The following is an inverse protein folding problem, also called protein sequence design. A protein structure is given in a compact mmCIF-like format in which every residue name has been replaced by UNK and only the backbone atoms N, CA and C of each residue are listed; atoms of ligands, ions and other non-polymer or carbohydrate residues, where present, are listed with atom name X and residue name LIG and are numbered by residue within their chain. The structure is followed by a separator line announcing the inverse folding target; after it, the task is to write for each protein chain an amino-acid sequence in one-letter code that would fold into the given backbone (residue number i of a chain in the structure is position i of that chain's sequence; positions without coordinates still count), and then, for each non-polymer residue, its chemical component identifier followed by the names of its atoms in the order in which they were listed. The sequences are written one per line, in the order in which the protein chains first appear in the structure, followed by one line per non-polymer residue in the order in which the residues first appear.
data_IF_535115899377
#
_entry.id   IF_535115899377
#
_cell.length_a   1.000
_cell.length_b   1.000
_cell.length_c   1.000
_cell.angle_alpha   90.00
_cell.angle_beta   90.00
_cell.angle_gamma   90.00
#
_symmetry.space_group_name_H-M   'P 1'
#
loop_
_entity.id
_entity.type
_entity.pdbx_description
1 polymer ?
#
# COMPACT_ATOMS: atom_id res chain seq x y z
N UNK A 1 -11.19 20.63 -8.34
CA UNK A 1 -12.87 20.07 -8.28
C UNK A 1 -12.58 19.34 -7.43
N UNK A 2 -13.05 19.05 -5.66
CA UNK A 2 -12.90 17.82 -5.11
C UNK A 2 -13.95 16.73 -5.57
N UNK A 3 -12.88 15.61 -5.44
CA UNK A 3 -13.69 14.44 -5.78
C UNK A 3 -13.80 13.94 -4.37
N UNK A 4 -14.89 14.19 -4.10
CA UNK A 4 -15.20 13.76 -2.69
C UNK A 4 -15.33 11.82 -2.94
N UNK A 5 -14.39 11.76 -2.06
CA UNK A 5 -14.70 10.44 -1.54
C UNK A 5 -15.59 9.52 -1.68
N UNK A 6 -16.63 8.90 -2.27
CA UNK A 6 -17.78 8.33 -2.94
C UNK A 6 -18.12 7.81 -1.25
N UNK A 7 -18.83 8.42 -0.54
CA UNK A 7 -19.26 8.14 1.12
C UNK A 7 -19.22 6.80 1.15
N UNK A 8 -18.62 6.18 2.34
CA UNK A 8 -18.58 4.34 1.89
C UNK A 8 -20.38 3.88 2.07
N UNK A 9 -20.29 3.21 1.50
CA UNK A 9 -21.84 2.69 1.41
C UNK A 9 -22.22 1.76 2.60
N UNK A 10 -23.16 2.46 3.46
CA UNK A 10 -23.31 2.19 4.54
C UNK A 10 -24.88 1.17 4.14
N UNK A 11 -25.44 0.26 5.15
CA UNK A 11 -26.67 -0.81 5.24
C UNK A 11 -27.84 0.24 5.10
N UNK A 12 -27.77 1.66 4.85
CA UNK A 12 -29.11 2.73 4.98
C UNK A 12 -28.61 2.91 3.60
N UNK A 13 -27.82 2.76 2.81
CA UNK A 13 -27.99 3.11 1.05
C UNK A 13 -28.89 2.13 0.38
N UNK A 14 -29.22 2.39 -1.05
CA UNK A 14 -30.20 1.22 -1.60
C UNK A 14 -29.46 0.15 -1.63
N UNK A 15 -27.56 0.05 -2.27
CA UNK A 15 -26.72 -0.93 -2.57
C UNK A 15 -26.93 -1.90 -1.33
N UNK A 16 -26.45 -0.84 0.15
CA UNK A 16 -26.39 -1.86 1.55
C UNK A 16 -27.93 -2.19 1.84
N UNK A 17 -28.84 -1.57 1.80
CA UNK A 17 -30.32 -2.12 2.22
C UNK A 17 -30.63 -3.58 1.33
N UNK A 18 -30.44 -4.02 0.37
CA UNK A 18 -30.45 -4.97 -0.58
C UNK A 18 -29.48 -5.74 0.28
N UNK A 19 -28.23 -5.77 0.37
CA UNK A 19 -27.10 -7.03 1.43
C UNK A 19 -27.59 -7.47 2.78
N UNK A 20 -28.37 -6.18 3.36
CA UNK A 20 -28.82 -6.35 5.15
C UNK A 20 -30.53 -7.30 4.44
N UNK A 21 -31.22 -7.10 3.17
CA UNK A 21 -32.74 -7.44 3.41
C UNK A 21 -32.11 -9.29 3.19
N UNK A 22 -30.88 -9.47 2.45
CA UNK A 22 -30.38 -10.74 2.18
C UNK A 22 -30.84 -11.66 3.75
N UNK A 23 -30.00 -10.52 4.47
CA UNK A 23 -29.77 -11.33 6.20
C UNK A 23 -31.07 -11.72 6.80
N UNK A 24 -31.51 -10.51 6.56
CA UNK A 24 -32.91 -10.49 7.41
C UNK A 24 -34.15 -11.98 7.06
N UNK A 25 -33.74 -12.47 5.40
CA UNK A 25 -34.60 -13.19 4.27
C UNK A 25 -33.86 -14.54 5.23
N UNK A 26 -32.64 -14.44 4.66
CA UNK A 26 -32.30 -15.80 5.78
C UNK A 26 -32.20 -15.72 7.17
N UNK A 27 -32.27 -15.12 7.96
CA UNK A 27 -32.61 -15.10 9.42
C UNK A 27 -34.48 -15.72 9.56
N UNK A 28 -35.32 -15.12 8.62
CA UNK A 28 -36.50 -15.29 9.16
C UNK A 28 -36.69 -17.06 8.23
N UNK A 29 -36.26 -17.27 7.31
CA UNK A 29 -36.38 -18.40 6.64
C UNK A 29 -35.31 -19.68 7.76
N UNK A 30 -35.03 -19.34 8.56
CA UNK A 30 -34.29 -20.22 9.69
C UNK A 30 -35.48 -20.83 10.87
N UNK A 31 -36.49 -19.95 10.69
CA UNK A 31 -37.67 -20.00 11.78
C UNK A 31 -37.20 -20.45 13.15
N UNK A 32 -36.26 -19.89 13.42
CA UNK A 32 -35.68 -19.89 15.33
C UNK A 32 -36.93 -19.77 15.94
N UNK A 33 -37.07 -20.89 17.13
CA UNK A 33 -37.81 -20.59 17.97
C UNK A 33 -37.12 -19.55 19.43
N UNK A 34 -37.80 -18.95 20.43
CA UNK A 34 -37.27 -17.85 21.32
C UNK A 34 -35.73 -18.19 21.84
N UNK A 35 -35.78 -19.51 22.27
CA UNK A 35 -34.42 -20.24 22.95
C UNK A 35 -33.52 -20.43 21.71
N UNK A 36 -33.54 -20.36 20.52
CA UNK A 36 -32.40 -20.88 19.53
C UNK A 36 -32.06 -19.47 19.02
N UNK A 37 -33.14 -18.15 18.81
CA UNK A 37 -32.96 -16.79 18.45
C UNK A 37 -32.09 -15.90 19.67
N UNK A 38 -32.45 -16.22 20.82
CA UNK A 38 -31.48 -16.02 22.24
C UNK A 38 -30.23 -16.57 22.46
N UNK A 39 -29.75 -17.49 21.83
CA UNK A 39 -28.47 -18.66 21.81
C UNK A 39 -27.95 -17.71 20.49
N UNK A 40 -28.45 -17.74 19.52
CA UNK A 40 -27.83 -17.06 18.75
C UNK A 40 -27.18 -15.45 18.78
N UNK A 41 -28.21 -14.68 19.71
CA UNK A 41 -27.70 -13.18 20.14
C UNK A 41 -26.86 -13.35 21.42
N UNK A 42 -26.60 -14.49 22.07
CA UNK A 42 -25.73 -14.47 23.34
C UNK A 42 -24.37 -14.98 22.32
N UNK A 43 -24.05 -15.61 20.65
CA UNK A 43 -23.35 -15.78 20.22
C UNK A 43 -22.68 -14.49 19.52
N UNK A 44 -23.44 -13.55 19.12
CA UNK A 44 -23.22 -12.31 18.88
C UNK A 44 -21.57 -11.84 17.96
N UNK A 45 -20.79 -12.05 18.68
CA UNK A 45 -19.51 -11.87 18.40
C UNK A 45 -18.91 -12.74 17.39
N UNK A 46 -18.88 -14.11 17.28
CA UNK A 46 -18.77 -15.03 16.67
C UNK A 46 -20.09 -15.05 15.13
N UNK A 47 -20.69 -14.28 15.46
CA UNK A 47 -21.92 -14.65 14.59
C UNK A 47 -21.29 -13.57 13.80
N UNK A 48 -21.42 -12.12 14.34
CA UNK A 48 -20.31 -10.78 13.73
C UNK A 48 -19.34 -11.16 12.78
N UNK A 49 -18.26 -11.90 13.47
CA UNK A 49 -16.97 -12.34 12.49
C UNK A 49 -17.78 -13.45 11.34
N UNK A 50 -17.85 -14.30 11.97
CA UNK A 50 -18.46 -15.69 10.33
C UNK A 50 -19.45 -14.01 9.66
N UNK A 51 -20.74 -12.67 9.62
CA UNK A 51 -20.95 -11.98 8.54
C UNK A 51 -19.82 -11.51 8.21
N UNK A 52 -18.87 -10.84 8.74
CA UNK A 52 -17.95 -9.95 8.15
C UNK A 52 -16.97 -11.18 7.14
N UNK A 53 -16.62 -11.97 7.09
CA UNK A 53 -15.90 -12.98 6.21
C UNK A 53 -16.41 -12.85 5.30
N UNK A 54 -18.07 -12.97 5.40
CA UNK A 54 -18.79 -13.75 4.17
C UNK A 54 -18.93 -12.39 3.31
N UNK A 55 -19.11 -10.84 4.15
CA UNK A 55 -19.19 -10.07 3.60
C UNK A 55 -18.16 -9.63 2.04
N UNK A 56 -16.54 -10.13 3.29
CA UNK A 56 -15.42 -9.77 2.54
C UNK A 56 -15.23 -10.96 1.49
N UNK A 57 -15.14 -12.31 2.01
CA UNK A 57 -15.66 -13.26 0.50
C UNK A 57 -16.62 -13.12 -0.90
N UNK A 58 -17.37 -12.09 -0.45
CA UNK A 58 -18.64 -11.85 -1.57
C UNK A 58 -18.14 -10.66 -2.35
N UNK A 59 -18.04 -9.96 -1.55
CA UNK A 59 -17.87 -8.27 -1.71
C UNK A 59 -16.29 -7.94 -2.56
N UNK A 60 -15.42 -8.78 -2.74
CA UNK A 60 -14.18 -8.94 -3.47
C UNK A 60 -14.94 -9.30 -4.37
N UNK A 61 -13.83 -8.74 -5.74
CA UNK A 61 -13.81 -9.85 -6.78
C UNK A 61 -13.11 -10.91 -6.76
N UNK A 62 -13.39 -12.14 -7.66
CA UNK A 62 -12.64 -12.84 -7.61
C UNK A 62 -11.99 -12.91 -8.74
N UNK A 63 -11.43 -11.78 -9.70
CA UNK A 63 -11.01 -11.86 -10.92
C UNK A 63 -9.48 -12.09 -9.98
N UNK A 64 -8.70 -12.56 -11.30
CA UNK A 64 -7.11 -13.35 -10.40
C UNK A 64 -7.06 -14.21 -9.64
N UNK A 65 -8.01 -14.86 -8.95
CA UNK A 65 -8.76 -15.55 -7.68
C UNK A 65 -7.38 -16.93 -8.19
N UNK A 66 -6.98 -17.24 -9.35
CA UNK A 66 -5.64 -18.38 -9.63
C UNK A 66 -4.40 -17.68 -9.51
N UNK A 67 -4.25 -16.15 -9.32
CA UNK A 67 -2.52 -16.17 -8.72
C UNK A 67 -2.44 -15.57 -7.38
N UNK A 68 -2.85 -16.67 -6.74
CA UNK A 68 -2.55 -16.84 -5.55
C UNK A 68 -2.04 -17.78 -4.87
N UNK A 69 -0.55 -17.83 -4.29
CA UNK A 69 -0.10 -18.87 -3.57
C UNK A 69 0.73 -18.50 -2.58
N UNK A 70 0.97 -20.19 -1.88
CA UNK A 70 0.82 -20.40 -0.13
C UNK A 70 2.31 -19.58 -0.31
N UNK A 71 2.58 -18.79 0.74
CA UNK A 71 3.24 -17.96 1.18
C UNK A 71 4.15 -18.41 2.61
N UNK A 72 5.14 -18.94 3.21
CA UNK A 72 6.03 -18.67 4.36
C UNK A 72 6.83 -18.03 5.00
N UNK A 73 7.31 -16.98 3.50
CA UNK A 73 7.99 -16.23 4.04
C UNK A 73 7.38 -15.34 5.15
N UNK A 74 8.32 -14.68 5.78
CA UNK A 74 7.83 -13.63 7.05
C UNK A 74 8.60 -12.34 6.50
N UNK A 75 8.79 -11.75 7.81
CA UNK A 75 9.32 -10.21 8.22
C UNK A 75 11.17 -10.98 8.66
N UNK A 76 12.42 -9.97 8.42
CA UNK A 76 13.31 -10.00 9.58
C UNK A 76 12.75 -10.32 11.06
N UNK A 77 13.35 -10.95 11.36
CA UNK A 77 13.45 -11.22 13.12
C UNK A 77 13.80 -9.65 13.69
N UNK A 78 14.50 -9.12 13.21
CA UNK A 78 15.36 -7.50 13.30
C UNK A 78 14.17 -6.77 13.68
N UNK A 79 13.42 -6.77 12.14
CA UNK A 79 11.83 -5.80 12.26
C UNK A 79 10.46 -6.20 13.05
N UNK A 80 11.03 -5.14 13.89
CA UNK A 80 10.04 -4.97 15.05
C UNK A 80 8.96 -4.18 14.96
N UNK A 81 8.75 -4.49 13.70
CA UNK A 81 7.34 -3.28 12.99
C UNK A 81 7.44 -2.14 13.30
N UNK A 82 7.20 -0.75 12.62
CA UNK A 82 7.02 0.08 12.38
C UNK A 82 7.43 1.42 13.48
N UNK A 83 8.92 2.09 13.35
CA UNK A 83 9.65 3.08 13.82
C UNK A 83 8.96 4.08 14.56
N UNK A 84 9.16 4.88 15.37
CA UNK A 84 8.29 6.07 15.69
C UNK A 84 8.70 6.99 14.66
N UNK A 85 7.10 7.24 14.55
CA UNK A 85 6.66 8.27 13.22
C UNK A 85 7.53 9.41 13.49
N UNK A 86 7.34 9.89 14.72
CA UNK A 86 8.39 11.43 14.05
C UNK A 86 9.39 11.49 14.10
N UNK A 87 10.49 10.22 14.80
CA UNK A 87 11.50 9.75 13.91
C UNK A 87 12.25 9.81 12.76
N UNK A 88 10.96 8.97 11.84
CA UNK A 88 10.62 8.38 10.55
C UNK A 88 10.55 9.79 9.79
N UNK A 89 9.82 10.56 9.88
CA UNK A 89 9.28 12.33 9.82
C UNK A 89 10.88 13.00 9.43
N UNK A 90 11.46 13.17 10.74
CA UNK A 90 13.38 13.38 10.73
C UNK A 90 13.95 12.77 9.94
N UNK A 91 13.98 11.48 9.49
CA UNK A 91 15.02 11.19 8.73
C UNK A 91 15.04 11.24 7.71
N UNK A 92 13.55 11.56 6.92
CA UNK A 92 12.89 11.54 5.64
C UNK A 92 13.67 12.92 5.35
N UNK A 93 13.14 13.89 6.12
CA UNK A 93 13.35 15.49 6.10
C UNK A 93 14.95 15.75 6.10
N UNK A 94 16.24 14.97 6.94
CA UNK A 94 17.59 15.10 6.73
C UNK A 94 17.87 14.65 5.22
N UNK A 95 17.20 13.34 4.38
CA UNK A 95 17.56 12.64 3.37
C UNK A 95 17.63 13.49 2.82
N UNK A 96 16.04 14.15 2.46
CA UNK A 96 15.38 14.94 0.89
C UNK A 96 15.82 16.45 1.17
N UNK A 97 16.77 17.03 2.58
CA UNK A 97 16.37 18.63 2.91
C UNK A 97 14.70 19.22 2.53
N UNK A 98 13.90 18.57 3.13
CA UNK A 98 12.38 19.16 3.56
C UNK A 98 12.03 19.41 5.02
N UNK A 99 10.82 20.25 5.04
CA UNK A 99 10.32 20.66 6.51
C UNK A 99 9.08 19.89 6.97
N UNK A 100 9.72 19.75 8.14
CA UNK A 100 9.51 19.23 8.93
C UNK A 100 7.86 19.92 9.73
N UNK A 101 7.77 21.10 10.03
CA UNK A 101 6.81 21.79 10.55
C UNK A 101 5.46 20.83 10.54
N UNK A 102 4.84 20.79 9.24
CA UNK A 102 3.47 20.15 8.91
C UNK A 102 3.44 18.70 9.51
N UNK A 103 4.21 17.82 9.03
CA UNK A 103 4.34 16.37 9.50
C UNK A 103 4.51 16.51 10.63
N UNK A 104 4.98 16.92 11.55
CA UNK A 104 5.28 16.83 12.77
C UNK A 104 4.19 17.66 13.85
N UNK A 105 3.07 18.04 13.46
CA UNK A 105 2.28 18.27 13.85
C UNK A 105 1.02 17.54 13.23
N UNK A 106 1.13 17.05 12.31
CA UNK A 106 0.08 16.19 12.06
C UNK A 106 0.24 14.47 13.01
N UNK A 107 1.81 14.45 13.15
CA UNK A 107 2.07 12.86 14.50
C UNK A 107 1.20 13.32 15.53
N UNK A 108 0.60 14.43 15.80
CA UNK A 108 0.48 14.65 17.18
C UNK A 108 -1.07 14.72 17.03
N UNK A 109 -2.01 13.89 15.87
CA UNK A 109 -3.26 13.98 15.79
C UNK A 109 -3.45 13.24 15.09
N UNK A 110 -2.83 12.11 14.72
CA UNK A 110 -3.17 10.76 14.12
C UNK A 110 -3.97 9.70 14.28
N UNK A 111 -5.10 10.11 13.68
CA UNK A 111 -6.51 9.01 14.04
C UNK A 111 -6.23 7.70 14.05
N UNK A 112 -7.29 6.81 14.80
CA UNK A 112 -6.91 5.57 14.70
C UNK A 112 -6.31 4.90 13.64
N UNK A 113 -5.87 3.94 13.72
CA UNK A 113 -4.81 3.32 12.86
C UNK A 113 -5.91 2.36 12.17
N UNK A 114 -5.83 2.08 10.61
CA UNK A 114 -6.91 0.92 10.35
C UNK A 114 -6.59 -0.85 10.53
N UNK A 115 -7.55 -1.42 10.92
CA UNK A 115 -7.34 -2.79 11.37
C UNK A 115 -5.91 -3.16 10.85
N UNK A 116 -5.80 -3.06 9.57
CA UNK A 116 -5.17 -3.83 8.38
C UNK A 116 -3.56 -2.98 8.30
N UNK A 117 -3.51 -1.93 8.97
CA UNK A 117 -1.95 -1.09 8.79
C UNK A 117 -1.14 -2.11 9.82
N UNK A 118 0.07 -2.08 9.49
CA UNK A 118 0.99 -2.40 10.29
C UNK A 118 1.53 -1.51 11.27
N UNK A 119 1.54 -0.13 10.91
CA UNK A 119 1.52 1.31 11.84
C UNK A 119 1.49 2.19 10.82
N UNK A 120 2.32 3.85 10.81
CA UNK A 120 2.52 4.94 10.18
C UNK A 120 3.80 5.16 9.72
N UNK A 121 4.04 5.26 8.66
CA UNK A 121 4.80 5.39 7.94
C UNK A 121 5.21 6.71 7.30
N UNK A 122 6.66 7.49 6.87
CA UNK A 122 6.56 8.82 6.75
C UNK A 122 7.27 8.58 5.38
N UNK A 123 6.58 9.06 4.22
CA UNK A 123 7.04 9.47 2.98
C UNK A 123 7.30 10.87 2.22
N UNK A 124 8.54 10.95 1.60
CA UNK A 124 8.39 12.45 1.13
C UNK A 124 7.09 12.74 0.12
N UNK A 125 6.69 13.90 -0.28
CA UNK A 125 5.55 14.27 -1.35
C UNK A 125 6.47 14.47 -2.42
N UNK A 126 6.50 13.99 -3.46
CA UNK A 126 6.59 14.42 -4.83
C UNK A 126 6.40 15.73 -5.00
N UNK A 127 5.53 16.44 -5.04
CA UNK A 127 5.71 17.90 -5.00
C UNK A 127 6.85 18.76 -4.13
N UNK A 128 6.82 17.83 -3.06
CA UNK A 128 7.93 18.70 -1.91
C UNK A 128 8.86 18.31 -2.68
N UNK A 129 9.81 17.02 -3.29
CA UNK A 129 10.67 17.10 -3.90
C UNK A 129 11.42 17.57 -5.22
N UNK A 130 9.33 17.77 -5.82
CA UNK A 130 10.21 18.55 -7.30
C UNK A 130 10.50 20.03 -6.80
N UNK A 131 10.07 20.69 -5.89
CA UNK A 131 10.13 21.84 -5.57
C UNK A 131 11.50 22.18 -5.27
N UNK A 132 12.12 20.75 -4.33
CA UNK A 132 13.08 21.60 -3.98
C UNK A 132 14.31 21.15 -4.36
N UNK A 133 13.84 20.09 -5.12
CA UNK A 133 15.16 19.32 -5.97
C UNK A 133 15.53 19.62 -7.69
N UNK A 134 13.97 19.92 -7.93
CA UNK A 134 14.17 20.00 -9.57
C UNK A 134 12.80 21.16 -10.03
N UNK A 135 13.26 22.21 -9.35
CA UNK A 135 12.12 23.29 -9.23
C UNK A 135 11.73 23.82 -10.96
N UNK A 136 12.80 23.20 -11.78
CA UNK A 136 12.57 23.41 -13.09
C UNK A 136 11.75 22.23 -14.21
N UNK A 137 11.25 21.45 -13.47
CA UNK A 137 10.58 20.34 -14.20
C UNK A 137 9.02 20.66 -13.87
N UNK A 138 7.94 20.96 -14.85
CA UNK A 138 6.74 20.88 -14.99
C UNK A 138 5.44 19.44 -14.99
N UNK A 139 6.10 18.48 -15.28
CA UNK A 139 5.72 17.53 -16.26
C UNK A 139 5.64 16.89 -14.94
N UNK A 140 4.28 16.31 -14.42
CA UNK A 140 4.22 15.62 -13.31
C UNK A 140 4.63 14.20 -13.35
N UNK A 141 4.88 13.32 -14.43
CA UNK A 141 5.49 12.28 -14.92
C UNK A 141 7.03 12.37 -14.78
N UNK A 142 7.48 13.48 -15.26
CA UNK A 142 9.04 13.29 -14.78
C UNK A 142 9.51 14.06 -13.63
N UNK A 143 8.25 14.60 -12.69
CA UNK A 143 8.72 15.21 -11.64
C UNK A 143 8.78 13.31 -10.47
N UNK A 144 7.99 12.63 -10.58
CA UNK A 144 7.47 11.24 -10.05
C UNK A 144 9.02 10.73 -10.56
N UNK A 145 9.29 10.50 -11.73
CA UNK A 145 10.15 9.65 -12.43
C UNK A 145 11.65 10.10 -11.54
N UNK A 146 12.35 11.61 -11.61
CA UNK A 146 13.07 11.90 -11.00
C UNK A 146 12.76 11.81 -9.50
N UNK A 147 12.12 12.15 -8.75
CA UNK A 147 11.59 11.86 -7.44
C UNK A 147 11.82 10.58 -6.97
N UNK A 148 11.76 9.53 -7.74
CA UNK A 148 12.32 7.90 -7.57
C UNK A 148 13.46 7.88 -7.76
N UNK A 149 14.44 8.06 -8.66
CA UNK A 149 15.79 8.58 -9.21
C UNK A 149 16.36 8.66 -7.86
N UNK A 150 16.22 9.83 -7.36
CA UNK A 150 16.43 10.82 -5.98
C UNK A 150 16.53 9.67 -5.11
N UNK A 151 15.64 8.94 -4.67
CA UNK A 151 15.19 8.04 -3.65
C UNK A 151 15.94 6.89 -3.40
N UNK A 152 16.35 6.39 -5.05
CA UNK A 152 17.02 4.77 -5.29
C UNK A 152 18.65 5.11 -5.01
N UNK A 153 19.24 6.22 -5.25
CA UNK A 153 19.97 6.96 -5.27
C UNK A 153 20.96 7.48 -3.67
N UNK A 154 19.70 7.56 -2.89
CA UNK A 154 19.60 7.60 -1.12
C UNK A 154 19.81 6.30 -0.38
N UNK A 155 19.20 5.18 -1.04
CA UNK A 155 19.38 3.85 -0.78
C UNK A 155 20.66 3.44 -1.11
N UNK A 156 21.52 3.97 -2.19
CA UNK A 156 22.33 3.20 -2.77
C UNK A 156 23.53 3.70 -1.81
N UNK A 157 23.34 5.41 -1.34
CA UNK A 157 24.45 5.46 -0.69
C UNK A 157 23.95 5.20 0.64
N UNK A 158 23.45 4.91 1.03
CA UNK A 158 22.71 4.32 2.79
C UNK A 158 23.92 2.52 2.61
N UNK A 159 23.51 1.81 1.53
CA UNK A 159 23.52 0.55 1.73
C UNK A 159 24.07 0.00 0.25
N UNK A 160 24.39 -1.61 0.18
CA UNK A 160 24.78 -2.26 -1.02
C UNK A 160 23.22 -2.34 -1.98
N UNK A 161 23.13 -1.67 -3.16
CA UNK A 161 22.39 -1.79 -3.94
C UNK A 161 22.97 -1.41 -5.13
N UNK A 162 21.10 -2.04 -5.97
CA UNK A 162 21.47 -2.25 -7.07
C UNK A 162 20.24 -2.07 -8.13
N UNK A 163 19.92 -0.77 -8.85
CA UNK A 163 19.56 -1.03 -9.63
C UNK A 163 19.32 -1.60 -11.22
N UNK A 164 18.00 -2.06 -11.73
CA UNK A 164 18.23 -2.72 -12.98
C UNK A 164 17.47 -1.29 -13.82
N UNK A 165 17.31 -0.42 -13.31
CA UNK A 165 16.47 0.79 -13.94
C UNK A 165 16.75 2.05 -13.97
N UNK A 166 18.29 2.28 -13.61
CA UNK A 166 19.43 3.62 -13.30
C UNK A 166 18.95 4.32 -14.36
N UNK A 167 18.84 4.29 -15.72
CA UNK A 167 18.77 4.72 -16.91
C UNK A 167 17.44 4.40 -17.99
N UNK A 168 16.53 3.98 -16.75
CA UNK A 168 14.64 3.82 -18.17
C UNK A 168 13.67 4.05 -16.92
N UNK A 169 13.85 4.92 -16.01
CA UNK A 169 12.86 5.54 -15.28
C UNK A 169 12.80 6.67 -16.09
N UNK A 170 11.43 7.03 -16.94
CA UNK A 170 11.17 7.40 -17.43
C UNK A 170 9.64 7.91 -17.41
N UNK A 171 8.91 8.87 -18.09
CA UNK A 171 6.82 8.54 -18.12
C UNK A 171 6.57 7.73 -19.22
N UNK A 172 7.36 7.81 -19.94
CA UNK A 172 7.21 6.08 -21.01
C UNK A 172 7.07 5.23 -20.05
N UNK A 173 7.83 4.33 -19.02
CA UNK A 173 8.22 3.12 -18.70
C UNK A 173 7.37 3.25 -17.61
N UNK A 174 7.55 4.25 -16.39
CA UNK A 174 7.04 3.88 -15.46
C UNK A 174 6.01 4.96 -15.01
N UNK A 175 5.16 4.53 -14.49
CA UNK A 175 3.22 5.45 -13.90
C UNK A 175 3.29 5.41 -12.87
N UNK A 176 2.46 6.17 -11.77
CA UNK A 176 1.68 5.40 -10.71
C UNK A 176 0.35 5.24 -10.88
N UNK A 177 -0.14 4.07 -10.78
CA UNK A 177 -1.30 3.70 -11.09
C UNK A 177 -2.57 3.93 -10.45
N UNK A 178 -3.58 4.89 -11.33
CA UNK A 178 -4.80 5.89 -10.86
C UNK A 178 -5.12 5.94 -9.40
N UNK A 179 -5.83 4.46 -8.49
CA UNK A 179 -6.22 4.46 -7.01
C UNK A 179 -4.92 5.17 -6.20
N UNK A 180 -3.78 4.83 -6.63
CA UNK A 180 -2.62 5.28 -5.39
C UNK A 180 -2.59 6.74 -6.13
N UNK A 181 -2.19 7.44 -7.35
CA UNK A 181 -2.16 8.52 -7.31
C UNK A 181 -3.46 9.31 -7.21
N UNK A 182 -4.94 8.79 -6.92
CA UNK A 182 -5.90 9.68 -6.55
C UNK A 182 -5.54 9.80 -4.85
N UNK A 183 -5.23 8.44 -4.41
CA UNK A 183 -5.08 8.25 -2.93
C UNK A 183 -4.01 9.26 -2.01
N UNK A 184 -2.73 9.52 -3.05
CA UNK A 184 -1.48 10.61 -2.78
C UNK A 184 -2.24 11.70 -2.61
N UNK A 185 -2.64 11.91 -3.88
CA UNK A 185 -3.28 13.48 -3.80
C UNK A 185 -4.52 13.90 -2.82
N UNK A 186 -5.35 13.25 -2.21
CA UNK A 186 -5.49 13.55 -1.26
C UNK A 186 -4.95 13.83 0.02
N UNK A 187 -4.53 12.67 0.01
CA UNK A 187 -3.09 12.60 1.40
C UNK A 187 -2.44 14.07 1.80
N UNK A 188 -1.75 14.68 0.16
CA UNK A 188 -0.96 15.62 0.26
C UNK A 188 -2.25 17.09 0.47
N UNK A 189 -3.11 16.91 -0.54
CA UNK A 189 -4.28 18.08 -0.13
C UNK A 189 -4.84 18.36 1.60
N UNK A 190 -4.60 17.13 2.26
CA UNK A 190 -5.33 16.62 3.67
C UNK A 190 -4.12 17.16 4.23
N UNK A 191 -2.88 16.75 4.78
CA UNK A 191 -1.86 17.27 5.49
C UNK A 191 -0.81 18.35 4.90
N UNK A 192 -1.08 18.83 4.05
CA UNK A 192 -0.19 20.11 3.67
C UNK A 192 0.93 20.37 4.20
N UNK A 193 1.80 19.08 3.44
CA UNK A 193 2.53 19.05 4.50
C UNK A 193 3.90 18.59 3.50
N UNK A 194 5.26 18.69 3.87
CA UNK A 194 6.76 18.08 2.80
C UNK A 194 6.59 16.41 2.72
N UNK A 195 5.94 15.74 4.03
CA UNK A 195 6.12 14.59 4.62
C UNK A 195 4.93 14.44 4.77
N UNK A 196 4.64 12.55 3.98
CA UNK A 196 3.28 12.14 4.38
C UNK A 196 3.27 11.31 4.90
N UNK A 197 2.23 11.56 6.28
CA UNK A 197 2.12 10.19 6.95
C UNK A 197 1.26 9.07 6.76
N UNK A 198 1.54 7.97 6.48
CA UNK A 198 0.26 7.25 6.11
C UNK A 198 0.43 6.01 6.97
N UNK A 199 -0.41 5.48 7.03
CA UNK A 199 -0.68 3.86 7.63
C UNK A 199 -0.64 2.75 6.91
N UNK A 200 0.30 2.07 6.72
CA UNK A 200 0.75 0.98 5.67
C UNK A 200 0.83 -0.28 6.30
N UNK A 201 0.89 -0.94 5.34
CA UNK A 201 0.96 -2.82 5.78
C UNK A 201 2.75 -2.91 4.67
N UNK A 202 3.67 -3.59 5.04
CA UNK A 202 4.67 -3.88 4.64
C UNK A 202 4.71 -5.05 3.29
N UNK A 203 3.65 -5.81 3.19
CA UNK A 203 3.24 -7.17 1.90
C UNK A 203 2.71 -8.09 2.73
N UNK A 204 2.58 -8.49 3.97
CA UNK A 204 2.30 -9.53 4.95
C UNK A 204 0.55 -9.86 4.72
N UNK A 205 -0.26 -8.98 4.17
CA UNK A 205 -1.76 -8.56 3.86
C UNK A 205 -1.89 -9.59 2.65
N UNK A 206 -0.80 -9.21 1.47
CA UNK A 206 -0.73 -9.57 0.21
C UNK A 206 0.11 -10.70 -0.39
N UNK A 207 0.85 -11.37 0.95
CA UNK A 207 1.64 -12.07 0.55
C UNK A 207 1.58 -13.22 -0.48
N UNK A 208 2.12 -13.69 -1.62
CA UNK A 208 1.83 -15.12 -2.30
C UNK A 208 0.38 -14.71 -3.18
N UNK A 209 0.25 -13.64 -3.22
CA UNK A 209 -0.59 -12.91 -4.81
C UNK A 209 -0.08 -12.58 -5.54
N UNK A 210 -0.59 -11.77 -6.94
CA UNK A 210 0.24 -11.30 -7.85
C UNK A 210 0.00 -9.82 -7.58
N UNK A 211 0.77 -8.96 -7.88
CA UNK A 211 0.12 -7.58 -8.02
C UNK A 211 -1.24 -6.80 -8.06
N UNK A 212 -1.62 -7.73 -9.58
CA UNK A 212 -2.93 -7.09 -9.62
C UNK A 212 -3.98 -7.97 -9.06
N UNK A 213 -3.86 -9.40 -8.60
CA UNK A 213 -4.98 -9.91 -7.35
C UNK A 213 -4.61 -9.14 -6.45
N UNK A 214 -3.60 -8.47 -6.04
CA UNK A 214 -4.19 -7.86 -4.63
C UNK A 214 -4.54 -6.58 -4.66
N UNK A 215 -4.25 -5.57 -6.06
CA UNK A 215 -4.88 -4.79 -6.30
C UNK A 215 -6.72 -4.78 -5.94
N UNK A 216 -7.11 -6.24 -6.72
CA UNK A 216 -8.56 -6.31 -6.59
C UNK A 216 -8.87 -6.51 -5.06
N UNK A 217 -7.90 -6.95 -4.28
CA UNK A 217 -8.62 -7.55 -2.85
C UNK A 217 -8.41 -6.18 -1.95
N UNK A 218 -7.60 -5.11 -2.21
CA UNK A 218 -7.37 -3.79 -1.75
C UNK A 218 -9.39 -3.36 -1.16
N UNK A 219 -9.13 -3.40 0.21
CA UNK A 219 -10.05 -2.75 0.98
C UNK A 219 -10.20 -1.10 0.57
N UNK A 220 -11.80 -1.05 0.23
CA UNK A 220 -11.76 0.83 0.06
C UNK A 220 -10.97 1.79 0.14
N UNK A 221 -10.69 1.57 0.80
CA UNK A 221 -9.66 2.98 1.58
C UNK A 221 -8.38 2.35 1.20
N UNK A 222 -7.90 1.37 0.97
CA UNK A 222 -6.33 1.16 0.95
C UNK A 222 -6.02 1.17 -1.02
N UNK A 223 -4.86 1.42 -0.74
CA UNK A 223 -3.74 1.29 -2.35
C UNK A 223 -2.64 1.39 -2.11
N UNK A 224 -1.98 0.32 -3.30
CA UNK A 224 -1.15 0.24 -3.13
C UNK A 224 0.30 1.57 -3.13
N UNK A 225 0.99 0.58 -2.55
CA UNK A 225 2.35 1.80 -2.34
C UNK A 225 3.46 2.24 -3.50
N UNK A 226 3.61 3.32 -3.65
CA UNK A 226 4.24 3.55 -4.90
C UNK A 226 5.75 2.95 -4.52
N UNK A 227 7.28 2.69 -5.79
CA UNK A 227 8.45 2.61 -5.40
C UNK A 227 9.23 3.63 -4.42
N UNK A 228 8.68 4.81 -4.65
CA UNK A 228 9.13 6.01 -4.11
C UNK A 228 9.04 6.07 -2.58
N UNK A 229 7.45 5.32 -2.31
CA UNK A 229 7.24 5.27 -0.48
C UNK A 229 7.88 4.17 -0.32
N UNK A 230 7.87 3.03 -1.07
CA UNK A 230 8.63 1.75 -0.53
C UNK A 230 10.12 1.76 0.06
N UNK A 231 10.99 3.10 -1.09
CA UNK A 231 11.96 2.89 -0.99
C UNK A 231 12.48 3.79 0.02
N UNK A 232 11.88 5.07 0.31
CA UNK A 232 11.22 5.54 1.33
C UNK A 232 11.34 5.33 2.91
N UNK A 233 10.31 3.85 2.85
CA UNK A 233 10.22 3.12 3.90
C UNK A 233 11.32 2.07 4.06
N UNK A 234 12.38 2.24 3.26
CA UNK A 234 13.72 0.91 3.30
C UNK A 234 14.64 2.18 3.58
N UNK A 235 14.64 3.38 3.54
CA UNK A 235 15.51 4.39 4.18
C UNK A 235 15.06 4.64 5.44
N UNK A 236 14.33 4.57 6.07
CA UNK A 236 13.62 4.76 7.99
C UNK A 236 13.52 2.97 8.37
N UNK A 237 13.66 2.07 7.60
CA UNK A 237 13.77 0.87 8.03
C UNK A 237 14.73 -0.32 7.34
N UNK A 238 16.39 0.01 7.28
CA UNK A 238 16.83 -0.45 6.69
C UNK A 238 17.53 -1.82 7.74
N UNK A 239 16.64 -2.91 8.50
CA UNK A 239 16.82 -3.64 9.05
C UNK A 239 15.80 -4.73 7.83
N UNK A 240 15.31 -3.95 7.41
CA UNK A 240 14.32 -4.53 5.98
C UNK A 240 15.09 -4.77 4.89
N UNK A 241 14.95 -6.58 4.17
CA UNK A 241 15.57 -6.51 3.03
C UNK A 241 17.17 -7.08 3.22
N UNK A 242 17.61 -7.59 4.23
CA UNK A 242 19.15 -7.86 4.98
C UNK A 242 19.46 -9.30 4.61
N UNK A 243 18.54 -9.78 4.26
CA UNK A 243 18.92 -12.00 3.58
C UNK A 243 17.90 -12.51 2.81
N UNK A 244 18.42 -13.00 2.43
CA UNK A 244 17.88 -14.56 1.46
C UNK A 244 16.68 -14.61 2.65
N UNK A 245 15.70 -15.61 1.99
CA UNK A 245 14.45 -15.95 2.54
C UNK A 245 13.07 -15.25 3.36
N UNK A 246 13.37 -13.87 3.28
CA UNK A 246 12.57 -13.18 3.75
C UNK A 246 11.48 -12.05 2.87
N UNK A 247 10.58 -11.90 3.34
CA UNK A 247 9.38 -11.50 2.39
C UNK A 247 9.65 -10.21 1.28
N UNK A 248 10.07 -9.99 0.33
CA UNK A 248 10.31 -9.50 -0.50
C UNK A 248 9.14 -8.39 -0.28
N UNK A 249 9.37 -7.16 -1.07
CA UNK A 249 8.13 -6.25 -1.42
C UNK A 249 7.46 -5.79 -3.42
N UNK A 250 6.24 -6.47 -3.15
CA UNK A 250 5.82 -5.37 -4.51
C UNK A 250 5.29 -4.01 -4.32
N UNK A 251 5.80 -3.23 -5.47
CA UNK A 251 5.89 -1.48 -5.46
C UNK A 251 4.05 -1.56 -5.78
N UNK A 252 2.71 -1.81 -5.68
CA UNK A 252 1.77 -2.29 -6.50
C UNK A 252 1.10 -0.70 -6.51
N UNK A 253 1.63 0.24 -6.03
CA UNK A 253 1.34 1.43 -6.65
C UNK A 253 2.02 2.06 -7.69
N UNK A 254 2.60 1.13 -7.98
CA UNK A 254 3.38 1.82 -9.71
C UNK A 254 3.22 0.80 -10.69
N UNK A 255 3.40 1.04 -11.85
CA UNK A 255 3.14 0.20 -13.07
C UNK A 255 4.49 0.67 -14.28
N UNK A 256 4.89 -0.74 -14.63
CA UNK A 256 6.06 0.25 -15.63
C UNK A 256 5.97 -1.01 -16.89
N UNK A 257 6.47 -0.24 -17.77
CA UNK A 257 6.45 -0.81 -19.29
C UNK A 257 7.74 -1.47 -19.97
N UNK A 258 7.92 -2.30 -19.77
CA UNK A 258 9.50 -2.95 -20.11
C UNK A 258 9.58 -3.39 -21.30
N UNK A 259 10.97 -2.54 -22.17
CA UNK A 259 11.29 -2.58 -23.49
C UNK A 259 11.07 -3.82 -24.18
N UNK A 260 11.44 -4.60 -23.48
CA UNK A 260 11.49 -6.17 -23.80
C UNK A 260 10.11 -6.65 -23.72
N UNK A 261 9.34 -6.07 -23.67
CA UNK A 261 7.33 -6.86 -23.57
C UNK A 261 6.72 -5.85 -24.47
N UNK A 262 6.02 -7.08 -24.97
CA UNK A 262 4.71 -6.92 -25.91
C UNK A 262 3.32 -6.31 -25.22
N UNK A 263 3.40 -6.69 -24.03
CA UNK A 263 2.19 -6.08 -22.89
C UNK A 263 2.95 -4.63 -22.40
N UNK A 264 2.25 -3.59 -22.65
CA UNK A 264 2.35 -2.31 -22.01
C UNK A 264 1.99 -2.15 -20.57
N UNK A 265 2.76 -1.79 -19.75
CA UNK A 265 2.70 -1.48 -18.41
C UNK A 265 2.22 -2.57 -17.39
N UNK A 266 2.90 -3.99 -17.99
CA UNK A 266 2.72 -5.40 -17.65
C UNK A 266 3.50 -5.83 -16.57
N UNK A 267 4.58 -4.92 -15.95
CA UNK A 267 5.20 -5.56 -15.21
C UNK A 267 5.22 -4.32 -13.96
N UNK A 268 5.19 -4.79 -12.30
CA UNK A 268 5.48 -3.88 -11.35
C UNK A 268 6.77 -3.91 -11.05
N UNK A 269 7.04 -2.69 -10.33
CA UNK A 269 8.20 -2.62 -9.57
C UNK A 269 8.48 -3.17 -8.49
N UNK A 270 9.63 -3.97 -7.91
CA UNK A 270 9.76 -4.79 -7.04
C UNK A 270 10.93 -3.88 -6.33
N UNK A 271 11.29 -4.68 -5.25
CA UNK A 271 12.49 -4.76 -3.91
C UNK A 271 12.51 -6.18 -3.35
N UNK A 272 13.63 -6.44 -3.72
CA UNK A 272 13.84 -7.36 -3.23
C UNK A 272 15.57 -7.51 -2.73
N UNK A 273 15.99 -8.84 -1.69
CA UNK A 273 17.59 -9.20 -1.30
C UNK A 273 18.00 -10.13 -2.34
N UNK A 274 19.11 -10.02 -2.98
CA UNK A 274 19.51 -10.74 -3.99
C UNK A 274 20.93 -10.83 -3.24
N UNK A 275 22.34 -11.89 -3.02
CA UNK A 275 23.48 -12.54 -2.73
C UNK A 275 24.15 -11.34 -1.62
N UNK A 276 24.02 -10.38 -1.83
CA UNK A 276 24.49 -9.79 -0.21
C UNK A 276 24.27 -7.91 -0.85
N UNK A 277 23.22 -7.78 -1.31
CA UNK A 277 22.76 -6.47 -1.60
C UNK A 277 21.19 -5.95 -1.89
N UNK A 278 20.69 -5.02 -1.36
CA UNK A 278 19.00 -4.81 -2.04
C UNK A 278 19.12 -4.43 -3.45
N UNK A 279 18.34 -5.21 -4.30
CA UNK A 279 18.09 -5.00 -5.70
C UNK A 279 16.81 -3.97 -5.58
N UNK A 280 16.62 -3.43 -6.59
CA UNK A 280 15.26 -2.79 -7.53
C UNK A 280 15.06 -3.04 -8.92
N UNK A 281 13.95 -4.08 -8.66
CA UNK A 281 13.43 -4.20 -10.35
C UNK A 281 12.33 -4.69 -10.73
N UNK A 282 12.06 -5.37 -11.66
CA UNK A 282 10.73 -5.37 -12.16
C UNK A 282 10.15 -6.83 -12.16
N UNK A 283 9.15 -7.42 -12.14
CA UNK A 283 8.12 -8.64 -12.16
C UNK A 283 7.20 -8.34 -13.00
N UNK A 284 6.36 -9.67 -13.45
CA UNK A 284 5.24 -9.78 -14.31
C UNK A 284 4.41 -9.35 -13.31
N UNK A 285 3.59 -8.29 -13.57
CA UNK A 285 2.06 -7.70 -12.30
C UNK A 285 1.41 -9.13 -12.07
N UNK A 286 1.30 -10.28 -12.89
CA UNK A 286 0.43 -11.16 -12.98
C UNK A 286 0.39 -12.51 -12.54
N UNK A 287 1.90 -12.33 -12.04
CA UNK A 287 2.74 -13.52 -11.32
C UNK A 287 2.85 -13.51 -10.48
N UNK A 288 2.09 -14.86 -9.30
CA UNK A 288 2.33 -15.32 -8.01
C UNK A 288 3.48 -15.54 -7.53
N UNK A 289 4.27 -14.67 -6.27
CA UNK A 289 5.52 -15.95 -5.67
C UNK A 289 5.16 -15.64 -4.31
N UNK A 290 5.29 -16.92 -3.84
CA UNK A 290 5.19 -16.81 -2.15
C UNK A 290 6.62 -16.44 -1.57
N UNK A 291 7.84 -15.28 -2.47
CA UNK A 291 8.21 -14.69 -1.56
C UNK A 291 7.94 -13.16 -1.43
N UNK A 292 7.20 -12.93 -2.81
CA UNK A 292 6.76 -11.58 -2.49
C UNK A 292 5.04 -11.20 -1.69
N UNK A 293 5.77 -10.08 -1.32
CA UNK A 293 4.03 -8.78 -1.06
C UNK A 293 3.82 -7.60 -1.35
N UNK A 294 2.74 -7.62 -1.93
CA UNK A 294 2.39 -6.25 -2.18
C UNK A 294 2.20 -5.40 -1.00
N UNK A 295 2.48 -4.47 -0.73
CA UNK A 295 2.79 -3.36 0.13
C UNK A 295 1.84 -2.08 -0.53
N UNK A 296 1.10 -1.72 0.68
CA UNK A 296 0.26 -1.31 0.91
C UNK A 296 -0.32 0.01 1.65
N UNK A 297 -1.07 1.09 1.14
CA UNK A 297 -1.29 1.87 2.26
C UNK A 297 -2.93 2.29 2.26
N UNK A 298 -3.13 2.99 3.41
CA UNK A 298 -4.73 3.47 3.41
C UNK A 298 -4.98 5.12 3.69
N UNK A 299 -5.93 5.27 3.14
CA UNK A 299 -6.55 6.74 3.19
C UNK A 299 -7.51 6.50 4.64
N UNK A 300 -6.67 7.34 6.06
CA UNK A 300 -7.71 7.69 7.29
C UNK A 300 -9.04 7.85 6.89
N UNK A 301 -10.03 7.10 7.91
CA UNK A 301 -11.38 7.78 7.34
C UNK A 301 -11.47 8.64 8.86
#
# INVERSE_FOLDING_TARGET
MMTMLEPSITSRDPKGRRATGIFEDAYNKANLDDASAQRLNERGDKMRSGIQKLISDLAYSRQYANEEVSSRFTYPSQHQGPKIIAGQVAIIAEIFDLDVASALAYTTRLPEIPEEAEGWFAIPSVSALARVHFPEVDDRGEQYCRALQLVLEKIADSRKFKSYHENSLEPSNVRVHTRTAEALASLEETQQSDILVIPAQLGMRHRGRSVRRARECFAGNEFGLTSLAVGSILLTHPERLVRFDELEMDCAGDEFNSPYSDVRFGFAPVFYFDEDRVEFGTFWFDRAHGHYGSVSGFVPQ
#
